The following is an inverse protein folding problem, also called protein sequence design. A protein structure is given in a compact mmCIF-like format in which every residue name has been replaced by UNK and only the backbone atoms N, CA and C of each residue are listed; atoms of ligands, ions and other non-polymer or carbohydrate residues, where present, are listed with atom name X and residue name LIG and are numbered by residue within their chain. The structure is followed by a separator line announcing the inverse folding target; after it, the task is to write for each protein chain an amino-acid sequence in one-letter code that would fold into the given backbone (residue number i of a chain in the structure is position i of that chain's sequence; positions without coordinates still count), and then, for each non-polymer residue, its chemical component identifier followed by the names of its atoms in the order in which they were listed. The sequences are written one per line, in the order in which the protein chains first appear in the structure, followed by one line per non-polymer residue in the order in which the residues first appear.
data_IF_340059416679
#
_entry.id   IF_340059416679
#
_cell.length_a   1.000
_cell.length_b   1.000
_cell.length_c   1.000
_cell.angle_alpha   90.00
_cell.angle_beta   90.00
_cell.angle_gamma   90.00
#
_symmetry.space_group_name_H-M   'P 1'
#
loop_
_entity.id
_entity.type
_entity.pdbx_description
1 polymer ?
#
# COMPACT_ATOMS: atom_id res chain seq x y z
N UNK A 1 -15.80 9.43 13.39
CA UNK A 1 -15.32 9.42 12.33
C UNK A 1 -14.09 8.99 12.29
N UNK A 2 -13.76 8.06 10.73
CA UNK A 2 -12.85 7.29 10.99
C UNK A 2 -11.49 8.41 9.43
N UNK A 3 -10.56 8.40 9.95
CA UNK A 3 -9.52 9.09 9.20
C UNK A 3 -8.66 8.50 7.99
N UNK A 4 -8.77 8.33 6.93
CA UNK A 4 -8.70 7.35 6.02
C UNK A 4 -7.27 7.88 5.62
N UNK A 5 -6.23 7.27 5.82
CA UNK A 5 -5.26 7.71 5.57
C UNK A 5 -4.96 7.41 4.16
N UNK A 6 -5.48 6.01 3.71
CA UNK A 6 -4.94 5.55 2.34
C UNK A 6 -6.47 5.84 1.33
N UNK A 7 -5.80 6.17 0.11
CA UNK A 7 -6.76 6.08 -1.09
C UNK A 7 -7.46 4.97 -1.41
N UNK A 8 -8.31 4.89 -1.86
CA UNK A 8 -8.83 3.78 -2.60
C UNK A 8 -8.28 2.47 -3.35
N UNK A 9 -7.24 3.75 -3.53
CA UNK A 9 -6.35 2.81 -4.78
C UNK A 9 -5.31 2.36 -3.89
N UNK A 10 -4.42 3.40 -3.22
CA UNK A 10 -3.34 2.67 -1.92
C UNK A 10 -3.66 1.48 -1.02
N UNK A 11 -5.07 1.52 -0.57
CA UNK A 11 -5.22 0.21 -0.21
C UNK A 11 -5.11 -1.16 -0.68
N UNK A 12 -5.73 -0.59 -2.29
CA UNK A 12 -5.90 -2.09 -3.06
C UNK A 12 -4.29 -2.35 -3.33
N UNK A 13 -3.52 -1.62 -3.32
CA UNK A 13 -1.94 -2.04 -3.82
C UNK A 13 -1.58 -2.71 -2.31
N UNK A 14 -1.68 -2.27 -1.29
CA UNK A 14 -0.97 -2.87 -0.08
C UNK A 14 -2.14 -3.95 0.50
N UNK A 15 -3.25 -4.29 0.50
CA UNK A 15 -4.15 -5.59 0.36
C UNK A 15 -3.12 -6.57 -0.23
N UNK A 16 -2.98 -6.52 -1.59
CA UNK A 16 -2.22 -7.41 -2.70
C UNK A 16 -0.41 -7.77 -1.87
N UNK A 17 -0.49 -6.60 -1.60
CA UNK A 17 1.44 -6.43 -1.07
C UNK A 17 1.37 -7.58 -0.11
N UNK A 18 0.60 -7.22 1.00
CA UNK A 18 0.50 -8.03 2.13
C UNK A 18 0.50 -9.21 1.83
N UNK A 19 -0.09 -10.01 0.70
CA UNK A 19 -0.25 -11.61 0.37
C UNK A 19 0.98 -11.98 -0.40
N UNK A 20 1.98 -11.46 -0.34
CA UNK A 20 2.97 -11.52 -0.81
C UNK A 20 2.98 -11.53 -2.71
N UNK A 21 2.68 -10.96 -3.47
CA UNK A 21 2.22 -10.13 -4.57
C UNK A 21 3.28 -9.17 -5.31
N UNK A 22 4.08 -9.50 -6.35
CA UNK A 22 5.20 -8.86 -6.57
C UNK A 22 4.52 -7.34 -7.25
N UNK A 23 5.16 -6.55 -7.63
CA UNK A 23 4.88 -5.29 -8.06
C UNK A 23 4.15 -5.33 -9.24
N UNK A 24 4.73 -6.07 -10.17
CA UNK A 24 4.49 -6.85 -11.16
C UNK A 24 2.71 -7.54 -11.18
N UNK A 25 2.65 -8.00 -10.52
CA UNK A 25 1.66 -9.08 -9.91
C UNK A 25 0.76 -7.86 -9.76
N UNK A 26 0.88 -6.94 -8.83
CA UNK A 26 -0.34 -5.71 -8.45
C UNK A 26 -0.53 -5.27 -9.59
N UNK A 27 0.57 -4.66 -10.40
CA UNK A 27 0.14 -4.30 -11.62
C UNK A 27 -0.60 -4.74 -12.28
N UNK A 28 -0.68 -6.24 -12.61
CA UNK A 28 -1.41 -6.55 -13.69
C UNK A 28 -2.96 -7.38 -13.12
N UNK A 29 -3.04 -7.24 -12.13
CA UNK A 29 -4.24 -7.70 -11.00
C UNK A 29 -5.38 -6.04 -11.10
N UNK A 30 -4.72 -5.10 -10.80
CA UNK A 30 -5.53 -3.92 -10.99
C UNK A 30 -5.15 -2.99 -12.06
N UNK A 31 -4.75 -3.99 -13.02
CA UNK A 31 -4.47 -3.34 -14.76
C UNK A 31 -4.07 -1.71 -14.49
N UNK A 32 -2.57 -1.85 -14.06
CA UNK A 32 -2.12 0.18 -13.49
C UNK A 32 -1.10 -0.64 -14.34
N UNK A 33 0.36 -0.05 -14.49
CA UNK A 33 1.29 -0.13 -14.55
C UNK A 33 2.54 -0.19 -13.61
N UNK A 34 3.89 -1.14 -13.14
CA UNK A 34 4.30 -0.91 -12.56
C UNK A 34 5.06 0.42 -11.42
N UNK A 35 5.23 1.26 -12.54
CA UNK A 35 5.58 2.70 -11.75
C UNK A 35 4.37 3.24 -10.78
N UNK A 36 3.24 3.13 -11.30
CA UNK A 36 1.81 3.39 -10.88
C UNK A 36 2.00 2.76 -9.52
N UNK A 37 1.93 1.73 -9.55
CA UNK A 37 2.09 1.05 -8.40
C UNK A 37 3.18 1.28 -6.92
N UNK A 38 4.47 1.66 -7.65
CA UNK A 38 5.53 1.61 -7.43
C UNK A 38 5.44 3.25 -6.45
N UNK A 39 4.65 4.27 -7.51
CA UNK A 39 3.70 5.72 -6.57
C UNK A 39 3.31 5.42 -5.80
N UNK A 40 2.52 4.33 -5.64
CA UNK A 40 1.16 4.42 -4.84
C UNK A 40 2.00 4.28 -3.39
N UNK A 41 3.00 2.77 -3.64
CA UNK A 41 3.69 2.96 -2.34
C UNK A 41 4.58 3.63 -1.65
N UNK A 42 4.99 4.39 -2.63
CA UNK A 42 5.99 5.83 -1.94
C UNK A 42 5.34 6.45 -1.58
N UNK A 43 4.02 7.00 -2.24
CA UNK A 43 3.26 8.12 -1.47
C UNK A 43 3.08 7.54 0.12
N UNK A 44 2.45 6.73 0.03
CA UNK A 44 2.34 5.65 1.43
C UNK A 44 3.01 5.94 2.65
N UNK A 45 4.65 5.36 1.99
CA UNK A 45 5.83 5.89 2.99
C UNK A 45 6.05 6.98 3.08
N UNK A 46 5.79 8.21 2.06
CA UNK A 46 5.97 9.35 2.40
C UNK A 46 4.90 9.72 3.62
N UNK A 47 3.51 9.49 3.93
CA UNK A 47 2.47 9.85 4.14
C UNK A 47 2.56 9.36 5.70
N UNK A 48 3.37 8.33 5.85
CA UNK A 48 3.63 7.52 7.51
C UNK A 48 4.94 8.44 7.81
N UNK A 49 5.86 8.49 6.99
CA UNK A 49 6.91 8.98 7.18
C UNK A 49 7.85 7.68 7.45
N UNK A 50 7.75 6.71 6.94
CA UNK A 50 8.29 5.70 7.58
C UNK A 50 9.68 5.38 6.24
N UNK A 51 10.84 4.28 6.82
CA UNK A 51 11.79 4.44 6.12
C UNK A 51 11.48 3.43 4.69
N UNK A 52 10.41 2.76 4.56
CA UNK A 52 10.33 1.02 3.64
C UNK A 52 8.82 0.77 3.71
N UNK A 53 8.34 -0.43 2.72
CA UNK A 53 7.43 -0.73 2.87
C UNK A 53 7.11 -1.47 4.05
N UNK A 54 7.92 -2.44 4.31
CA UNK A 54 7.67 -3.04 5.70
C UNK A 54 6.95 -2.26 7.14
N UNK A 55 8.34 -1.18 7.08
CA UNK A 55 7.82 -0.28 7.97
C UNK A 55 5.74 0.51 8.14
N UNK A 56 5.82 0.44 6.78
CA UNK A 56 4.01 1.00 5.95
C UNK A 56 3.42 0.21 6.34
N UNK A 57 3.84 -1.32 6.10
CA UNK A 57 2.43 -2.29 5.89
C UNK A 57 2.15 -2.32 7.71
N UNK A 58 3.41 -3.00 8.79
CA UNK A 58 3.38 -2.61 10.34
C UNK A 58 2.27 -1.09 10.47
N UNK A 59 2.61 -0.27 10.02
CA UNK A 59 2.06 0.86 10.77
C UNK A 59 0.59 1.38 10.27
N UNK A 60 0.01 0.49 8.65
CA UNK A 60 -1.05 1.04 8.52
C UNK A 60 -1.91 -0.42 8.96
N UNK A 61 -1.15 -1.64 9.76
CA UNK A 61 -1.79 -2.55 10.32
C UNK A 61 -2.54 -2.00 12.00
N UNK A 62 -1.33 -1.72 12.36
CA UNK A 62 -1.37 -0.49 13.53
C UNK A 62 -2.21 0.45 13.75
N UNK A 63 -2.67 1.29 12.82
CA UNK A 63 -3.73 2.32 12.79
C UNK A 63 -5.27 1.29 11.86
N UNK A 64 -5.07 0.10 11.87
CA UNK A 64 -6.15 -0.65 11.35
C UNK A 64 -6.89 -0.19 10.08
N UNK A 65 -5.56 0.40 9.33
CA UNK A 65 -5.71 0.46 7.78
C UNK A 65 -5.94 -0.49 7.04
N UNK A 66 -5.55 -1.41 7.69
CA UNK A 66 -4.72 -2.79 6.56
C UNK A 66 -5.53 -3.86 8.16
N UNK A 67 -6.12 -5.23 7.43
CA UNK A 67 -6.41 -6.21 8.51
C UNK A 67 -5.32 -7.29 7.89
N UNK A 68 -5.00 -8.18 8.30
CA UNK A 68 -4.34 -9.61 8.33
C UNK A 68 -5.06 -10.80 9.01
#
# INVERSE_FOLDING_TARGET
MVSKILTARERSVFELLITNKSTKEIAMELAISEKTVRNHISNVIQKLGVNGRACAVVELIKLKELSI
#
